data_IF_594947742807
#
_entry.id   IF_594947742807
#
_cell.length_a   1.000
_cell.length_b   1.000
_cell.length_c   1.000
_cell.angle_alpha   90.00
_cell.angle_beta   90.00
_cell.angle_gamma   90.00
#
_symmetry.space_group_name_H-M   'P 1'
#
loop_
_entity.id
_entity.type
_entity.pdbx_description
1 polymer ?
#
# COMPACT_ATOMS: atom_id res chain seq x y z
N UNK A 1 -40.31 4.20 9.73
CA UNK A 1 -41.18 5.63 8.95
C UNK A 1 -39.64 5.64 7.86
N UNK A 2 -39.97 5.02 6.65
CA UNK A 2 -39.09 5.57 5.57
C UNK A 2 -39.06 6.84 4.73
N UNK A 3 -38.44 7.61 5.00
CA UNK A 3 -38.70 9.16 3.98
C UNK A 3 -38.52 8.97 3.07
N UNK A 4 -39.65 9.60 1.85
CA UNK A 4 -39.61 9.44 0.54
C UNK A 4 -38.89 10.13 0.18
N UNK A 5 -37.61 9.61 -0.69
CA UNK A 5 -36.56 10.31 -1.23
C UNK A 5 -34.76 10.11 -0.75
N UNK A 6 -34.74 9.35 0.15
CA UNK A 6 -33.20 8.69 0.01
C UNK A 6 -33.18 7.04 -0.29
N UNK A 7 -32.45 7.74 -1.33
CA UNK A 7 -32.26 5.98 -1.85
C UNK A 7 -31.41 4.76 -0.81
N UNK A 8 -31.97 3.79 -0.72
CA UNK A 8 -31.69 2.81 -0.08
C UNK A 8 -29.92 2.66 0.38
N UNK A 9 -29.84 2.45 1.58
CA UNK A 9 -28.74 1.86 1.84
C UNK A 9 -28.72 0.45 1.51
N UNK A 10 -26.95 0.26 0.54
CA UNK A 10 -26.44 -1.00 0.24
C UNK A 10 -25.72 -1.33 1.10
N UNK A 11 -25.17 -2.65 1.63
CA UNK A 11 -24.00 -3.32 2.01
C UNK A 11 -23.85 -4.62 1.23
N UNK A 12 -22.03 -4.98 1.68
CA UNK A 12 -22.11 -6.13 1.43
C UNK A 12 -20.97 -6.64 2.43
N UNK A 13 -21.00 -7.92 2.99
CA UNK A 13 -20.42 -8.36 4.17
C UNK A 13 -19.47 -9.63 3.21
N UNK A 14 -17.81 -9.49 3.22
CA UNK A 14 -17.12 -10.78 2.77
C UNK A 14 -16.89 -11.16 4.71
N UNK A 15 -16.93 -12.21 4.88
CA UNK A 15 -16.91 -13.02 6.17
C UNK A 15 -15.13 -13.36 5.69
N UNK A 16 -15.01 -14.22 5.18
CA UNK A 16 -13.71 -14.76 4.35
C UNK A 16 -13.44 -14.48 2.89
N UNK A 17 -12.44 -13.84 2.32
CA UNK A 17 -12.44 -15.09 0.98
C UNK A 17 -10.87 -14.86 0.88
N UNK A 18 -10.57 -16.43 0.47
CA UNK A 18 -9.07 -16.69 -0.09
C UNK A 18 -8.95 -16.27 -1.77
N UNK A 19 -7.38 -15.99 -1.70
CA UNK A 19 -7.11 -15.53 -3.33
C UNK A 19 -5.51 -16.13 -3.28
N UNK A 20 -5.43 -16.83 -4.60
CA UNK A 20 -3.38 -16.80 -4.86
C UNK A 20 -3.52 -16.89 -6.20
N UNK A 21 -2.33 -16.28 -6.37
CA UNK A 21 -1.63 -15.93 -7.36
C UNK A 21 -0.15 -16.28 -7.51
N UNK A 22 0.34 -15.50 -8.86
CA UNK A 22 1.58 -16.16 -8.79
C UNK A 22 2.72 -15.25 -8.09
N UNK A 23 2.00 -14.19 -7.65
CA UNK A 23 2.95 -13.33 -6.59
C UNK A 23 2.79 -12.98 -5.46
N UNK A 24 1.47 -13.92 -5.14
CA UNK A 24 1.34 -14.13 -3.64
C UNK A 24 -0.14 -14.60 -3.13
N UNK A 25 -0.17 -15.29 -1.66
CA UNK A 25 -1.44 -15.80 -1.61
C UNK A 25 -2.11 -14.94 -0.21
N UNK A 26 -3.07 -14.99 -0.45
CA UNK A 26 -4.25 -14.00 1.04
C UNK A 26 -5.79 -14.62 1.40
N UNK A 27 -5.99 -13.75 2.65
CA UNK A 27 -7.09 -13.89 2.79
C UNK A 27 -7.33 -12.50 3.71
N UNK A 28 -9.00 -12.17 3.30
CA UNK A 28 -9.25 -10.70 3.76
C UNK A 28 -11.01 -11.35 4.39
N UNK A 29 -11.17 -9.97 4.88
CA UNK A 29 -12.87 -9.87 5.68
C UNK A 29 -12.63 -8.43 5.19
N UNK A 30 -13.77 -8.39 4.56
CA UNK A 30 -14.69 -7.19 4.83
C UNK A 30 -16.39 -6.82 4.68
N UNK A 31 -16.26 -5.22 4.98
CA UNK A 31 -17.55 -4.93 5.12
C UNK A 31 -17.65 -3.59 4.71
N UNK A 32 -18.47 -3.49 3.87
CA UNK A 32 -19.08 -2.18 2.67
C UNK A 32 -20.33 -1.78 2.60
N UNK A 33 -20.36 -0.52 2.93
CA UNK A 33 -21.77 0.12 2.64
C UNK A 33 -21.46 1.56 1.84
N UNK A 34 -22.63 1.86 1.61
CA UNK A 34 -22.88 3.41 1.03
C UNK A 34 -22.65 3.95 2.07
N UNK A 35 -21.85 5.52 2.07
CA UNK A 35 -21.93 7.02 2.88
C UNK A 35 -22.86 7.43 3.15
N UNK A 36 -23.63 8.15 3.75
CA UNK A 36 -23.74 9.21 3.64
C UNK A 36 -24.51 10.36 2.39
N UNK A 37 -23.88 10.29 1.63
CA UNK A 37 -23.62 10.91 0.95
C UNK A 37 -23.57 12.28 0.50
N UNK A 38 -22.57 13.06 -0.74
CA UNK A 38 -22.55 13.98 -0.27
C UNK A 38 -23.16 15.40 -1.74
N UNK A 39 -24.57 14.60 -1.73
CA UNK A 39 -25.11 15.41 -2.82
C UNK A 39 -26.34 14.57 -3.00
N UNK A 40 -27.54 14.52 -3.94
CA UNK A 40 -28.80 13.84 -4.70
C UNK A 40 -28.53 13.01 -5.14
N UNK A 41 -28.97 11.27 -4.89
CA UNK A 41 -29.22 10.54 -5.46
C UNK A 41 -28.15 9.16 -4.89
N UNK A 42 -28.49 7.97 -5.97
CA UNK A 42 -27.43 6.81 -5.57
C UNK A 42 -26.20 7.08 -5.12
N UNK A 43 -25.41 7.79 -7.07
CA UNK A 43 -24.47 7.73 -7.09
C UNK A 43 -23.37 8.74 -5.85
N UNK A 44 -24.14 9.56 -5.11
CA UNK A 44 -23.04 10.67 -4.52
C UNK A 44 -23.14 9.84 -3.04
N UNK A 45 -23.60 8.48 -2.75
CA UNK A 45 -23.37 7.64 -1.87
C UNK A 45 -21.83 6.82 -1.69
N UNK A 46 -21.48 6.91 -3.15
CA UNK A 46 -20.16 6.44 -3.39
C UNK A 46 -19.17 7.23 -3.39
N UNK A 47 -17.89 6.53 -2.95
CA UNK A 47 -17.52 5.32 -2.69
C UNK A 47 -17.66 4.31 -1.45
N UNK A 48 -18.24 5.46 -0.27
CA UNK A 48 -19.14 4.83 0.32
C UNK A 48 -17.73 4.09 2.15
N UNK A 49 -18.41 4.00 2.50
CA UNK A 49 -17.42 3.60 3.55
C UNK A 49 -17.35 1.45 3.56
N UNK A 50 -15.41 1.14 3.84
CA UNK A 50 -15.31 0.33 3.90
C UNK A 50 -14.03 -0.13 5.22
N UNK A 51 -14.72 -1.29 5.81
CA UNK A 51 -13.55 -2.17 7.15
C UNK A 51 -13.21 -2.94 6.59
N UNK A 52 -11.64 -3.40 6.13
CA UNK A 52 -11.29 -4.05 5.30
C UNK A 52 -10.44 -4.58 5.64
N UNK A 53 -9.74 -5.67 6.57
CA UNK A 53 -8.76 -6.27 7.11
C UNK A 53 -8.00 -7.64 6.47
N UNK A 54 -6.42 -8.00 6.09
CA UNK A 54 -6.32 -8.85 5.45
C UNK A 54 -4.84 -9.55 6.14
N UNK A 55 -4.89 -10.79 5.16
CA UNK A 55 -3.14 -11.17 5.24
C UNK A 55 -2.37 -11.55 4.39
N UNK A 56 -1.71 -11.71 4.13
CA UNK A 56 -0.76 -11.84 2.56
C UNK A 56 0.52 -12.62 2.90
N UNK A 57 0.70 -13.88 1.91
CA UNK A 57 1.58 -14.36 2.58
C UNK A 57 2.53 -14.51 0.66
N UNK A 58 4.05 -15.13 0.95
CA UNK A 58 4.70 -15.18 -0.13
C UNK A 58 4.78 -14.11 -1.09
N UNK A 59 4.56 -12.65 -0.61
CA UNK A 59 4.81 -11.61 -1.35
C UNK A 59 5.81 -11.49 -2.02
N UNK A 60 6.54 -11.23 -3.49
CA UNK A 60 7.48 -11.15 -4.15
C UNK A 60 7.51 -9.44 -4.18
N UNK A 61 8.46 -9.31 -3.60
CA UNK A 61 8.82 -7.53 -3.56
C UNK A 61 8.56 -6.63 -4.58
N UNK A 62 9.63 -7.81 -5.50
CA UNK A 62 9.50 -6.57 -6.34
C UNK A 62 8.17 -6.76 -7.38
N UNK A 63 7.27 -7.15 -7.01
CA UNK A 63 5.63 -7.42 -7.65
C UNK A 63 4.49 -6.69 -7.07
N UNK A 64 5.17 -5.91 -5.95
CA UNK A 64 4.07 -5.44 -4.88
C UNK A 64 3.14 -4.01 -5.50
N UNK A 65 4.65 -3.42 -6.89
CA UNK A 65 3.97 -2.06 -7.08
C UNK A 65 2.67 -2.75 -7.27
N UNK A 66 2.20 -3.69 -8.30
CA UNK A 66 0.90 -3.90 -9.02
C UNK A 66 0.07 -4.10 -8.50
N UNK A 67 0.07 -3.60 -6.69
CA UNK A 67 -1.01 -4.18 -6.44
C UNK A 67 -1.42 -2.94 -5.42
N UNK A 68 -0.88 -2.06 -5.59
CA UNK A 68 -0.31 -0.61 -5.14
C UNK A 68 -2.10 0.01 -5.43
N UNK A 69 -2.83 0.80 -4.61
CA UNK A 69 -4.11 0.87 -5.00
C UNK A 69 -3.59 2.38 -5.90
N UNK A 70 -4.58 2.46 -6.82
CA UNK A 70 -4.74 3.33 -8.34
C UNK A 70 -4.64 4.92 -7.91
N UNK A 71 -5.23 5.30 -6.79
CA UNK A 71 -5.36 6.41 -6.33
C UNK A 71 -3.53 6.81 -5.26
N UNK A 72 -2.87 5.90 -5.69
CA UNK A 72 -1.21 6.48 -5.70
C UNK A 72 -0.75 7.05 -6.81
N UNK A 73 0.06 8.10 -6.70
CA UNK A 73 0.27 8.48 -7.21
C UNK A 73 1.20 7.89 -8.78
N UNK A 74 1.37 7.93 -9.75
CA UNK A 74 2.04 7.53 -10.65
C UNK A 74 3.21 7.07 -10.56
N UNK A 75 4.03 8.67 -10.31
CA UNK A 75 5.37 8.35 -9.21
C UNK A 75 5.77 8.17 -8.34
N UNK A 76 4.91 7.99 -7.18
CA UNK A 76 5.32 6.80 -6.09
C UNK A 76 5.27 5.35 -6.35
N UNK A 77 3.96 4.73 -7.36
CA UNK A 77 4.22 3.71 -7.69
C UNK A 77 5.64 3.66 -8.50
N UNK A 78 6.35 3.83 -9.64
CA UNK A 78 7.43 4.20 -10.26
C UNK A 78 8.15 3.79 -9.60
N UNK A 79 8.38 4.28 -8.25
CA UNK A 79 9.14 4.42 -7.17
C UNK A 79 9.32 3.39 -6.68
N UNK A 80 8.49 2.87 -5.95
CA UNK A 80 8.47 1.39 -5.32
C UNK A 80 8.50 0.12 -6.85
N UNK A 81 8.74 0.44 -7.49
CA UNK A 81 8.88 -0.77 -8.66
C UNK A 81 10.38 -0.63 -8.90
N UNK A 82 11.01 0.73 -8.82
CA UNK A 82 11.99 0.67 -9.03
C UNK A 82 13.17 0.20 -8.02
N UNK A 83 12.42 0.95 -6.88
CA UNK A 83 13.74 0.78 -5.76
C UNK A 83 13.58 -0.39 -5.09
N UNK A 84 12.45 -1.25 -5.30
CA UNK A 84 12.26 -2.82 -4.31
C UNK A 84 12.93 -3.88 -5.73
N UNK A 85 13.80 -4.23 -5.43
CA UNK A 85 14.65 -4.65 -6.82
C UNK A 85 14.32 -6.51 -6.28
N UNK A 86 14.05 -7.05 -5.12
CA UNK A 86 14.04 -8.18 -4.62
C UNK A 86 13.94 -8.64 -3.31
N UNK A 87 13.28 -9.89 -3.29
CA UNK A 87 12.91 -10.29 -1.43
C UNK A 87 11.53 -10.61 -1.50
N UNK A 88 11.84 -11.09 -0.30
CA UNK A 88 10.08 -11.83 -0.01
C UNK A 88 9.79 -11.16 1.39
N UNK A 89 8.21 -10.32 1.27
CA UNK A 89 7.18 -10.06 2.06
C UNK A 89 6.44 -11.58 2.85
N UNK A 90 6.41 -11.63 4.13
CA UNK A 90 5.81 -12.84 4.76
C UNK A 90 4.66 -12.50 6.15
N UNK A 91 3.71 -12.95 5.71
CA UNK A 91 2.79 -12.52 6.63
C UNK A 91 2.48 -11.27 6.71
N UNK A 92 2.28 -10.31 5.47
CA UNK A 92 1.96 -8.95 5.15
C UNK A 92 0.91 -8.68 5.99
N UNK A 93 0.27 -7.43 6.60
CA UNK A 93 -0.87 -7.41 7.30
C UNK A 93 -1.26 -5.91 6.44
N UNK A 94 -2.80 -5.86 6.62
CA UNK A 94 -3.02 -4.84 6.18
C UNK A 94 -4.94 -4.63 6.43
N UNK A 95 -5.03 -3.22 7.11
CA UNK A 95 -6.50 -2.75 6.67
C UNK A 95 -7.00 -1.68 6.18
N UNK A 96 -7.81 -1.14 5.77
CA UNK A 96 -8.33 -0.06 5.58
C UNK A 96 -9.70 -0.31 5.96
N UNK A 97 -9.72 0.99 6.58
CA UNK A 97 -11.07 1.45 7.39
C UNK A 97 -11.64 2.97 7.24
N UNK A 98 -12.33 3.19 7.03
CA UNK A 98 -13.67 4.55 6.96
C UNK A 98 -13.83 5.11 5.81
N UNK A 99 -14.21 6.13 5.82
CA UNK A 99 -14.92 6.66 4.05
C UNK A 99 -13.89 6.47 3.31
N UNK A 100 -14.46 6.20 2.06
CA UNK A 100 -13.23 6.08 1.04
C UNK A 100 -12.82 7.41 0.33
N UNK A 101 -14.19 8.40 0.34
CA UNK A 101 -13.75 9.98 -0.19
C UNK A 101 -12.59 10.66 0.40
N UNK A 102 -12.23 10.00 1.91
CA UNK A 102 -10.97 10.28 2.72
C UNK A 102 -9.68 9.43 2.49
N UNK A 103 -9.63 8.47 1.96
CA UNK A 103 -9.00 7.60 1.54
C UNK A 103 -7.77 8.25 0.55
N UNK A 104 -6.17 8.53 0.90
CA UNK A 104 -5.75 7.11 1.85
C UNK A 104 -5.64 7.68 3.50
N UNK A 105 -6.37 8.66 3.67
CA UNK A 105 -7.01 9.52 5.58
C UNK A 105 -5.32 9.60 5.90
N UNK A 106 -5.17 10.75 5.02
CA UNK A 106 -4.32 11.84 5.25
C UNK A 106 -3.78 12.16 6.84
N UNK A 107 -2.91 12.11 8.20
CA UNK A 107 -3.44 12.87 9.20
C UNK A 107 -4.18 11.73 9.65
N UNK A 108 -3.97 10.34 9.70
CA UNK A 108 -5.05 9.97 10.52
C UNK A 108 -6.79 9.85 11.02
N UNK A 109 -7.06 11.13 9.94
CA UNK A 109 -8.51 11.42 9.67
C UNK A 109 -9.77 10.86 9.21
N UNK A 110 -10.52 10.60 9.44
CA UNK A 110 -11.48 10.35 9.05
C UNK A 110 -11.68 8.39 8.68
N UNK A 111 -10.05 7.67 8.98
CA UNK A 111 -10.16 6.63 8.83
C UNK A 111 -8.65 6.06 8.92
N UNK A 112 -8.45 4.76 8.75
CA UNK A 112 -7.09 4.23 8.80
C UNK A 112 -6.62 3.32 7.43
N UNK A 113 -5.66 3.58 6.81
CA UNK A 113 -4.98 2.99 5.78
C UNK A 113 -3.68 2.39 6.47
N UNK A 114 -3.41 1.31 6.71
CA UNK A 114 -1.77 0.92 7.06
C UNK A 114 -1.79 -1.07 6.67
N UNK A 115 -0.73 -0.98 5.91
CA UNK A 115 0.15 -2.01 5.33
C UNK A 115 1.31 -1.97 6.20
N UNK A 116 1.54 -3.39 7.18
CA UNK A 116 2.93 -3.71 7.42
C UNK A 116 2.94 -4.82 6.82
N UNK A 117 4.65 -4.81 6.28
CA UNK A 117 5.62 -6.10 5.83
C UNK A 117 6.52 -6.61 6.23
N UNK A 118 6.70 -7.40 6.94
CA UNK A 118 7.86 -8.26 7.29
C UNK A 118 8.59 -8.41 6.23
N UNK A 119 9.89 -8.07 5.93
CA UNK A 119 10.71 -7.86 4.76
C UNK A 119 11.86 -8.68 5.40
N UNK A 120 12.39 -9.54 4.47
CA UNK A 120 13.96 -10.55 4.68
C UNK A 120 14.78 -10.65 3.63
N UNK A 121 15.73 -10.41 3.27
CA UNK A 121 16.71 -10.00 2.28
C UNK A 121 16.58 -9.38 1.11
N UNK A 122 15.69 -8.38 1.88
CA UNK A 122 15.48 -7.01 0.75
C UNK A 122 16.33 -6.42 0.60
N UNK A 123 16.52 -6.49 -0.88
CA UNK A 123 17.12 -5.12 -1.51
C UNK A 123 16.68 -4.20 -2.17
N UNK A 124 17.09 -2.70 -1.42
CA UNK A 124 16.83 -1.45 -1.72
C UNK A 124 17.25 -0.55 -2.57
N UNK A 125 17.05 0.07 -3.79
CA UNK A 125 17.67 1.22 -4.20
C UNK A 125 17.01 2.18 -3.59
N UNK A 126 17.58 3.10 -2.40
CA UNK A 126 17.23 4.32 -2.25
C UNK A 126 17.18 5.37 -3.06
N UNK A 127 18.11 5.46 -4.46
CA UNK A 127 17.68 6.65 -5.06
C UNK A 127 17.84 5.95 -6.26
N UNK A 128 17.08 5.42 -6.83
CA UNK A 128 16.68 4.88 -8.25
C UNK A 128 16.75 5.82 -9.40
N UNK A 129 17.43 5.00 -10.12
CA UNK A 129 17.95 6.10 -11.44
C UNK A 129 17.15 7.12 -11.83
N UNK A 130 15.49 6.89 -11.83
CA UNK A 130 14.58 7.24 -12.24
C UNK A 130 14.29 9.00 -11.56
N UNK A 131 14.56 9.00 -10.34
CA UNK A 131 14.72 10.72 -9.75
C UNK A 131 15.81 11.18 -10.37
N UNK A 132 16.85 10.56 -11.33
CA UNK A 132 17.62 11.38 -12.07
C UNK A 132 16.80 11.79 -13.34
N UNK A 133 15.73 11.71 -13.63
CA UNK A 133 14.67 12.78 -14.96
C UNK A 133 14.38 14.00 -14.16
N UNK A 134 15.39 14.45 -12.90
CA UNK A 134 15.33 15.89 -13.06
C UNK A 134 16.94 16.12 -13.58
N UNK A 135 17.05 16.68 -14.62
CA UNK A 135 18.80 17.47 -14.97
C UNK A 135 19.89 17.35 -14.10
N UNK A 136 19.83 16.58 -13.56
CA UNK A 136 21.21 16.27 -12.39
C UNK A 136 22.15 14.75 -13.15
N UNK A 137 23.18 14.66 -13.67
CA UNK A 137 24.08 13.76 -14.41
C UNK A 137 23.68 12.13 -13.26
N UNK A 138 23.76 11.34 -14.25
CA UNK A 138 23.89 9.49 -13.82
C UNK A 138 24.72 9.69 -12.56
N UNK A 139 25.19 10.61 -11.70
CA UNK A 139 26.37 10.75 -10.70
C UNK A 139 25.44 10.88 -9.55
N UNK A 140 24.66 10.69 -9.38
CA UNK A 140 23.80 10.88 -7.77
C UNK A 140 23.78 9.23 -7.98
N UNK A 141 23.09 8.45 -8.59
CA UNK A 141 23.19 7.30 -8.33
C UNK A 141 24.18 6.27 -8.10
N UNK A 142 25.17 6.44 -8.32
CA UNK A 142 26.96 6.13 -8.24
C UNK A 142 27.27 6.49 -6.55
N UNK A 143 26.43 7.35 -5.88
CA UNK A 143 27.01 8.25 -4.75
C UNK A 143 26.11 7.04 -3.55
N UNK A 144 25.09 6.53 -3.76
CA UNK A 144 24.20 5.85 -2.70
C UNK A 144 23.77 4.40 -3.07
N UNK A 145 24.83 4.14 -2.21
CA UNK A 145 24.50 2.22 -1.82
C UNK A 145 23.61 1.67 -1.77
N UNK A 146 23.32 0.77 -2.86
CA UNK A 146 21.66 -0.03 -2.58
C UNK A 146 21.87 -0.59 -1.00
N UNK A 147 20.48 -0.42 0.06
CA UNK A 147 21.12 -1.14 0.97
C UNK A 147 20.62 -2.69 0.74
N UNK A 148 21.39 -3.70 0.84
CA UNK A 148 21.24 -5.36 0.25
C UNK A 148 20.94 -6.21 2.03
N UNK A 149 20.80 -7.46 1.77
CA UNK A 149 19.98 -8.24 2.73
C UNK A 149 19.11 -7.38 4.11
N UNK A 150 18.42 -5.85 3.66
CA UNK A 150 17.39 -5.14 4.62
C UNK A 150 16.09 -6.47 4.81
N UNK A 151 16.11 -6.96 6.27
CA UNK A 151 15.29 -7.82 7.54
C UNK A 151 14.86 -5.98 7.90
N UNK A 152 13.28 -6.50 8.41
CA UNK A 152 13.06 -5.89 9.23
C UNK A 152 11.20 -5.60 8.81
N UNK A 153 10.81 -4.38 8.93
CA UNK A 153 9.77 -4.15 9.34
C UNK A 153 8.84 -2.81 8.43
N UNK A 154 8.30 -3.12 7.07
CA UNK A 154 8.01 -1.84 6.62
C UNK A 154 6.71 -1.65 6.67
N UNK A 155 6.56 0.07 7.08
CA UNK A 155 4.87 0.21 7.82
C UNK A 155 4.58 1.18 6.94
N UNK A 156 3.55 1.06 6.39
CA UNK A 156 2.66 2.16 5.24
C UNK A 156 1.62 2.88 5.97
N UNK A 157 1.50 3.97 6.24
CA UNK A 157 -0.09 4.29 7.18
C UNK A 157 0.26 5.64 5.96
N UNK A 158 -0.97 5.85 6.14
CA UNK A 158 -1.49 6.91 5.05
C UNK A 158 -0.32 7.39 3.78
N UNK A 159 0.22 8.24 3.64
CA UNK A 159 0.56 8.38 2.74
C UNK A 159 2.64 8.25 3.25
N UNK A 160 2.54 7.64 4.18
CA UNK A 160 3.64 7.87 4.82
C UNK A 160 4.33 6.52 4.84
N UNK A 161 5.66 6.14 4.85
CA UNK A 161 6.42 5.05 5.17
C UNK A 161 7.34 5.06 6.00
N UNK A 162 7.82 4.07 6.53
CA UNK A 162 8.63 4.07 7.76
C UNK A 162 9.36 2.69 7.78
N UNK A 163 10.33 2.16 8.12
CA UNK A 163 11.27 1.09 8.43
C UNK A 163 11.35 0.94 9.96
N UNK A 164 10.91 -0.04 10.30
CA UNK A 164 10.88 -0.28 11.96
C UNK A 164 11.81 -2.03 12.54
N UNK A 165 12.57 -1.54 12.88
CA UNK A 165 13.52 -2.92 13.74
C UNK A 165 14.51 -3.32 12.84
N UNK A 166 15.28 -2.28 11.60
CA UNK A 166 15.43 -2.88 10.53
C UNK A 166 17.38 -3.34 11.15
N UNK A 167 17.72 -4.29 10.01
CA UNK A 167 18.95 -4.51 10.00
C UNK A 167 19.17 -4.82 8.17
N UNK A 168 20.62 -3.73 8.23
CA UNK A 168 20.81 -4.11 6.55
C UNK A 168 22.56 -3.48 6.31
N UNK A 169 22.80 -4.06 4.93
CA UNK A 169 23.86 -4.32 4.84
C UNK A 169 24.17 -2.84 3.67
N UNK A 170 24.71 -1.99 3.41
CA UNK A 170 25.56 -1.14 2.83
C UNK A 170 26.17 -1.82 1.25
N UNK A 171 25.63 -2.26 0.40
CA UNK A 171 26.29 -2.59 -0.89
C UNK A 171 26.85 -1.70 -1.26
N UNK A 172 28.30 -2.23 -1.63
CA UNK A 172 29.23 -1.35 -2.88
C UNK A 172 30.12 -0.11 -2.22
N UNK A 173 30.72 -0.55 -0.79
CA UNK A 173 32.12 0.24 -0.26
C UNK A 173 32.91 -1.17 -0.88
N UNK A 174 33.23 -1.67 -2.29
CA UNK A 174 34.29 -2.85 -2.11
C UNK A 174 35.52 -1.85 -1.92
N UNK A 175 36.54 -2.17 -1.28
CA UNK A 175 37.72 -2.13 -1.29
C UNK A 175 38.24 -2.22 -2.67
#
# INVERSE_FOLDING_TARGET
VSHPGQAPAMSMTVSRASFANEDLQGELRAQWQTGPGNGEGVAARFPGKLDMTGQLDGVQANRVWRYLPSLISKDARDYVQHAVKQGRGEKVSFVVRGDLWDFPFQDGKGGLFKVAVPVRGVTLDYAPALLAGSSQPAMASAYWPAFTDLDGMLVFEGLSMRIENATARLGGLGS
#
